data_IF_828667812834
#
_entry.id   IF_828667812834
#
_cell.length_a   1.000
_cell.length_b   1.000
_cell.length_c   1.000
_cell.angle_alpha   90.00
_cell.angle_beta   90.00
_cell.angle_gamma   90.00
#
_symmetry.space_group_name_H-M   'P 1'
#
loop_
_entity.id
_entity.type
_entity.pdbx_description
1 polymer ?
#
# COMPACT_ATOMS: atom_id res chain seq x y z
N UNK A 1 -38.84 -2.77 -2.32
CA UNK A 1 -37.52 -2.76 -2.62
C UNK A 1 -36.71 -4.30 -2.53
N UNK A 2 -36.12 -4.43 -3.66
CA UNK A 2 -35.41 -5.83 -4.02
C UNK A 2 -34.85 -6.10 -3.12
N UNK A 3 -34.73 -7.59 -2.11
CA UNK A 3 -33.86 -7.86 -1.18
C UNK A 3 -32.72 -7.68 -1.72
N UNK A 4 -32.25 -8.54 -3.02
CA UNK A 4 -30.99 -8.45 -3.88
C UNK A 4 -30.18 -7.15 -3.90
N UNK A 5 -31.17 -6.19 -4.44
CA UNK A 5 -30.96 -4.70 -4.60
C UNK A 5 -30.00 -4.05 -3.15
N UNK A 6 -30.72 -4.10 -2.11
CA UNK A 6 -30.17 -3.96 -0.62
C UNK A 6 -29.15 -4.30 -0.79
N UNK A 7 -28.99 -5.79 -0.83
CA UNK A 7 -27.34 -6.21 -0.44
C UNK A 7 -26.67 -5.85 -1.57
N UNK A 8 -26.62 -5.94 -2.58
CA UNK A 8 -25.82 -5.50 -3.58
C UNK A 8 -25.17 -4.04 -3.05
N UNK A 9 -26.43 -2.83 -2.22
CA UNK A 9 -25.69 -1.72 -1.67
C UNK A 9 -24.83 -1.98 -1.09
N UNK A 10 -24.97 -3.10 0.22
CA UNK A 10 -24.21 -3.31 1.52
C UNK A 10 -22.96 -3.47 1.12
N UNK A 11 -22.84 -4.69 0.24
CA UNK A 11 -21.71 -5.29 -0.60
C UNK A 11 -20.61 -4.25 -1.39
N UNK A 12 -20.97 -3.55 -1.86
CA UNK A 12 -20.84 -1.81 -2.55
C UNK A 12 -20.02 -1.17 -1.56
N UNK A 13 -20.53 -0.64 -0.52
CA UNK A 13 -20.39 -0.03 0.46
C UNK A 13 -19.14 -0.80 1.23
N UNK A 14 -19.03 -1.88 1.70
CA UNK A 14 -18.10 -2.82 2.22
C UNK A 14 -16.75 -2.83 1.71
N UNK A 15 -16.89 -3.26 0.13
CA UNK A 15 -15.63 -2.70 -0.25
C UNK A 15 -15.11 -1.85 -0.41
N UNK A 16 -15.42 -0.64 -0.66
CA UNK A 16 -15.10 1.16 -0.65
C UNK A 16 -14.69 1.35 0.98
N UNK A 17 -15.24 0.74 1.98
CA UNK A 17 -14.58 0.72 3.23
C UNK A 17 -13.58 0.22 3.56
N UNK A 18 -13.77 -1.01 2.72
CA UNK A 18 -12.32 -1.79 2.70
C UNK A 18 -10.90 -1.30 1.54
N UNK A 19 -11.40 -0.97 0.64
CA UNK A 19 -10.49 0.05 -0.11
C UNK A 19 -9.99 1.80 0.29
N UNK A 20 -10.71 2.10 1.08
CA UNK A 20 -9.74 3.00 1.87
C UNK A 20 -9.35 3.13 3.10
N UNK A 21 -9.99 1.65 3.79
CA UNK A 21 -8.09 1.19 5.17
C UNK A 21 -7.06 0.67 4.21
N UNK A 22 -7.62 -0.10 2.69
CA UNK A 22 -6.79 -0.68 2.38
C UNK A 22 -5.51 0.15 2.01
N UNK A 23 -5.94 1.56 0.88
CA UNK A 23 -5.60 2.61 0.86
C UNK A 23 -4.36 3.39 1.94
N UNK A 24 -5.40 3.21 3.38
CA UNK A 24 -4.26 4.12 4.44
C UNK A 24 -3.34 3.09 4.74
N UNK A 25 -3.50 2.08 4.78
CA UNK A 25 -2.55 1.19 4.99
C UNK A 25 -0.86 1.42 3.91
N UNK A 26 -1.41 1.03 2.94
CA UNK A 26 -0.48 1.54 1.67
C UNK A 26 0.37 2.59 1.76
N UNK A 27 -0.36 3.96 2.23
CA UNK A 27 0.53 5.15 2.34
C UNK A 27 0.66 5.05 3.55
N UNK A 28 1.13 4.24 4.94
CA UNK A 28 1.30 4.36 6.23
C UNK A 28 2.42 3.30 5.81
N UNK A 29 2.38 2.54 5.19
CA UNK A 29 3.84 1.51 4.76
C UNK A 29 4.43 2.27 3.68
N UNK A 30 4.39 2.75 2.83
CA UNK A 30 4.94 4.04 1.89
C UNK A 30 5.96 4.56 2.69
N UNK A 31 4.91 5.98 3.38
CA UNK A 31 6.06 6.69 4.37
C UNK A 31 7.06 5.79 5.29
N UNK A 32 6.88 4.95 6.12
CA UNK A 32 7.84 3.84 7.06
C UNK A 32 8.80 3.83 5.79
N UNK A 33 8.74 2.93 4.68
CA UNK A 33 9.54 2.48 3.59
C UNK A 33 10.22 3.71 2.99
N UNK A 34 10.03 5.22 3.17
CA UNK A 34 10.58 6.02 2.63
C UNK A 34 11.47 6.37 3.74
N UNK A 35 11.08 6.65 5.12
CA UNK A 35 11.26 6.96 6.23
C UNK A 35 12.97 6.38 6.63
N UNK A 36 12.83 4.59 6.46
CA UNK A 36 13.77 3.54 6.75
C UNK A 36 15.07 4.21 5.36
N UNK A 37 14.79 3.98 4.08
CA UNK A 37 15.26 4.29 3.19
C UNK A 37 16.23 5.85 3.30
N UNK A 38 15.53 6.84 4.15
CA UNK A 38 16.39 8.50 3.94
C UNK A 38 16.88 8.62 5.34
N UNK A 39 16.60 7.66 6.55
CA UNK A 39 17.43 7.21 7.76
C UNK A 39 19.11 6.94 7.72
N UNK A 40 18.53 5.44 6.80
CA UNK A 40 20.10 4.94 6.50
C UNK A 40 19.75 4.25 5.01
N UNK A 41 20.45 4.75 3.92
CA UNK A 41 20.66 4.24 2.94
C UNK A 41 20.73 3.05 2.52
N UNK A 42 22.34 2.94 3.38
CA UNK A 42 22.95 1.43 3.02
C UNK A 42 22.61 0.62 3.89
N UNK A 43 21.87 0.51 4.78
CA UNK A 43 21.59 -0.60 5.76
C UNK A 43 20.29 -0.70 5.35
N UNK A 44 19.14 -0.01 4.46
CA UNK A 44 17.90 -0.25 4.01
C UNK A 44 18.12 -0.18 2.46
N UNK A 45 18.61 -1.03 1.97
CA UNK A 45 19.02 -1.04 0.33
C UNK A 45 17.33 -1.90 0.00
N UNK A 46 17.18 -1.61 -1.41
CA UNK A 46 15.85 -1.76 -1.96
C UNK A 46 15.95 -3.66 -1.71
N UNK A 47 16.63 -4.71 -2.13
CA UNK A 47 16.78 -5.80 -1.43
C UNK A 47 16.44 -5.97 -0.21
N UNK A 48 16.98 -6.04 0.81
CA UNK A 48 16.49 -6.00 2.31
C UNK A 48 15.66 -5.21 2.58
N UNK A 49 14.77 -4.55 2.26
CA UNK A 49 13.53 -3.80 2.51
C UNK A 49 12.81 -5.11 1.41
N UNK A 50 12.51 -5.20 0.25
CA UNK A 50 11.88 -6.14 -0.73
C UNK A 50 12.04 -7.58 0.02
N UNK A 51 12.76 -8.00 0.67
CA UNK A 51 13.10 -9.54 1.44
C UNK A 51 12.42 -9.23 2.30
N UNK A 52 12.09 -8.55 3.50
CA UNK A 52 11.57 -8.25 4.88
C UNK A 52 10.47 -8.24 4.73
N UNK A 53 9.33 -7.67 3.39
CA UNK A 53 8.34 -7.13 3.20
C UNK A 53 8.03 -8.24 2.48
N UNK A 54 8.01 -9.21 1.85
CA UNK A 54 7.48 -10.31 0.98
C UNK A 54 7.00 -9.88 -0.09
N UNK A 55 7.90 -8.75 -0.32
CA UNK A 55 7.32 -7.45 -2.07
C UNK A 55 8.51 -8.26 -3.08
N UNK A 56 8.93 -7.45 -4.22
CA UNK A 56 9.91 -6.96 -5.38
C UNK A 56 10.29 -5.77 -5.52
N UNK A 57 11.92 -5.88 -5.48
CA UNK A 57 12.74 -4.68 -5.28
C UNK A 57 12.13 -3.73 -6.11
N UNK A 58 11.63 -3.74 -7.48
CA UNK A 58 10.48 -2.71 -8.36
C UNK A 58 9.53 -2.41 -7.40
N UNK A 59 9.28 -3.07 -6.39
CA UNK A 59 7.78 -2.31 -5.74
C UNK A 59 8.16 -1.10 -4.98
N UNK A 60 9.48 -2.06 -4.46
CA UNK A 60 10.29 -0.62 -3.10
C UNK A 60 10.71 0.69 -4.50
N UNK A 61 11.39 0.35 -5.18
CA UNK A 61 11.96 1.55 -6.01
C UNK A 61 10.50 2.24 -6.61
N UNK A 62 9.45 1.66 -6.68
CA UNK A 62 8.16 2.69 -7.14
C UNK A 62 7.91 3.16 -6.13
N UNK A 63 7.89 2.80 -4.70
CA UNK A 63 7.44 3.67 -3.73
C UNK A 63 8.55 4.55 -2.99
N UNK A 64 9.67 4.68 -3.21
CA UNK A 64 11.03 5.34 -3.17
C UNK A 64 11.32 6.03 -4.05
N UNK A 65 11.07 6.05 -5.46
CA UNK A 65 10.79 6.94 -6.39
C UNK A 65 9.74 7.09 -6.91
N UNK A 66 9.14 8.41 -6.54
CA UNK A 66 7.58 8.55 -6.98
C UNK A 66 7.70 9.23 -8.41
N UNK A 67 7.64 8.28 -9.79
CA UNK A 67 7.12 8.59 -10.62
C UNK A 67 6.36 9.98 -10.68
N UNK A 68 6.94 10.95 -10.91
CA UNK A 68 6.70 12.14 -11.32
C UNK A 68 5.34 12.00 -13.07
N UNK A 69 4.29 11.63 -13.12
CA UNK A 69 3.46 11.95 -13.91
C UNK A 69 2.81 13.09 -13.87
#
# INVERSE_FOLDING_TARGET
MDPRAAKARREHRAAAESDAAAARHRENRDALIRQLRRDDPDTWSYSVLARLLGCSSELIAKIVKPQRH
#
